data_IF_492676320113
#
_entry.id   IF_492676320113
#
_cell.length_a   1.000
_cell.length_b   1.000
_cell.length_c   1.000
_cell.angle_alpha   90.00
_cell.angle_beta   90.00
_cell.angle_gamma   90.00
#
_symmetry.space_group_name_H-M   'P 1'
#
loop_
_entity.id
_entity.type
_entity.pdbx_description
1 polymer ?
#
# COMPACT_ATOMS: atom_id res chain seq x y z
N UNK A 1 14.58 13.12 5.25
CA UNK A 1 13.59 13.37 6.22
C UNK A 1 12.24 12.63 6.51
N UNK A 2 11.52 12.63 7.73
CA UNK A 2 10.96 11.40 8.46
C UNK A 2 9.94 12.46 8.41
N UNK A 3 8.57 11.44 8.05
CA UNK A 3 7.46 12.10 7.35
C UNK A 3 6.51 10.95 8.05
N UNK A 4 4.67 11.45 8.19
CA UNK A 4 4.18 10.51 9.44
C UNK A 4 2.57 11.19 8.63
N UNK A 5 1.53 10.34 8.44
CA UNK A 5 0.58 10.73 7.65
C UNK A 5 -0.55 9.89 8.21
N UNK A 6 -1.94 10.38 9.31
CA UNK A 6 -2.98 9.35 9.40
C UNK A 6 -3.63 9.58 8.54
N UNK A 7 -4.09 8.40 8.13
CA UNK A 7 -4.82 8.10 7.11
C UNK A 7 -6.14 7.99 7.91
N UNK A 8 -7.54 8.48 7.13
CA UNK A 8 -8.49 8.08 8.26
C UNK A 8 -9.11 7.07 8.25
N UNK A 9 -9.33 6.89 9.71
CA UNK A 9 -9.96 5.51 9.97
C UNK A 9 -11.37 5.65 10.08
N UNK A 10 -12.27 4.83 9.37
CA UNK A 10 -13.10 4.50 9.07
C UNK A 10 -13.61 3.67 10.51
N UNK A 11 -15.04 3.84 11.10
CA UNK A 11 -15.13 2.97 12.28
C UNK A 11 -15.85 1.86 11.76
N UNK A 12 -16.26 2.02 10.44
CA UNK A 12 -16.69 0.31 9.98
C UNK A 12 -15.83 -0.23 9.03
N UNK A 13 -14.30 0.06 9.34
CA UNK A 13 -13.29 -1.15 8.21
C UNK A 13 -13.11 -1.90 9.07
N UNK A 14 -13.64 -2.83 8.13
CA UNK A 14 -13.00 -4.13 8.36
C UNK A 14 -11.05 -4.20 8.40
N UNK A 15 -10.61 -5.54 8.85
CA UNK A 15 -9.24 -5.36 9.08
C UNK A 15 -8.36 -5.42 8.14
N UNK A 16 -7.39 -4.09 7.80
CA UNK A 16 -6.83 -4.10 6.21
C UNK A 16 -6.13 -5.60 5.35
N UNK A 17 -6.04 -5.78 4.79
CA UNK A 17 -5.56 -7.10 4.27
C UNK A 17 -4.13 -6.49 3.44
N UNK A 18 -4.08 -5.35 2.22
CA UNK A 18 -3.18 -4.77 1.78
C UNK A 18 -3.01 -3.61 1.75
N UNK A 19 -2.37 -2.62 2.02
CA UNK A 19 -1.84 -1.04 1.61
C UNK A 19 -0.99 -0.89 0.48
N UNK A 20 -2.19 -0.01 -0.29
CA UNK A 20 -0.77 0.34 -1.51
C UNK A 20 -0.51 1.80 -1.80
N UNK A 21 0.62 2.35 -1.12
CA UNK A 21 1.02 3.69 -1.48
C UNK A 21 1.70 4.10 -2.32
N UNK A 22 1.34 4.79 -3.21
CA UNK A 22 1.98 5.76 -3.98
C UNK A 22 2.15 7.33 -4.56
N UNK A 23 3.07 7.60 -4.89
CA UNK A 23 3.16 9.77 -5.06
C UNK A 23 3.34 10.14 -6.45
N UNK A 24 2.74 11.13 -6.44
CA UNK A 24 2.75 11.70 -7.67
C UNK A 24 3.24 13.49 -7.59
N UNK A 25 3.93 13.88 -7.94
CA UNK A 25 4.35 15.03 -7.91
C UNK A 25 4.22 15.65 -9.62
N UNK A 26 3.64 17.09 -9.54
CA UNK A 26 3.35 17.72 -10.18
C UNK A 26 2.31 17.18 -11.49
N UNK A 27 1.50 16.23 -11.20
CA UNK A 27 0.44 15.14 -11.43
C UNK A 27 -1.37 16.19 -11.52
N UNK A 28 -1.57 16.61 -10.37
CA UNK A 28 -2.73 17.61 -10.02
C UNK A 28 -2.89 18.44 -10.36
N UNK A 29 -3.78 18.92 -11.35
CA UNK A 29 -4.41 19.56 -12.18
C UNK A 29 -4.40 19.48 -13.39
N UNK A 30 -3.30 18.97 -13.83
CA UNK A 30 -2.63 18.89 -14.79
C UNK A 30 -2.92 17.56 -16.26
N UNK A 31 -3.78 17.88 -17.33
CA UNK A 31 -4.60 17.25 -17.96
C UNK A 31 -3.41 16.77 -19.05
N UNK A 32 -2.15 17.37 -19.10
CA UNK A 32 -1.53 16.18 -20.15
C UNK A 32 -0.72 15.50 -19.32
N UNK A 33 -0.71 15.66 -18.14
CA UNK A 33 0.32 14.28 -17.82
C UNK A 33 -0.75 13.26 -17.71
N UNK A 34 0.06 12.04 -17.45
CA UNK A 34 -0.59 10.80 -17.02
C UNK A 34 -0.54 10.60 -15.50
N UNK A 35 -1.86 10.84 -15.12
CA UNK A 35 -2.24 10.34 -13.62
C UNK A 35 -2.29 9.06 -13.59
N UNK A 36 -1.89 7.73 -14.46
CA UNK A 36 -1.65 6.67 -14.03
C UNK A 36 -0.13 6.34 -13.58
N UNK A 37 0.67 7.28 -13.86
CA UNK A 37 1.85 7.19 -13.39
C UNK A 37 2.22 7.71 -11.49
N UNK A 38 3.57 7.16 -11.10
CA UNK A 38 4.04 7.57 -9.68
C UNK A 38 4.81 7.74 -10.02
N UNK A 39 5.72 8.38 -9.14
CA UNK A 39 7.18 8.95 -8.52
C UNK A 39 7.68 8.12 -7.34
N UNK A 40 8.60 7.79 -7.34
CA UNK A 40 9.59 7.27 -5.97
C UNK A 40 10.00 8.18 -5.01
N UNK A 41 9.93 9.61 -5.05
CA UNK A 41 10.02 10.56 -4.32
C UNK A 41 11.28 10.09 -3.79
N UNK A 42 12.60 9.55 -4.08
CA UNK A 42 13.57 9.05 -2.98
C UNK A 42 13.23 8.59 -2.24
N UNK A 43 12.31 7.95 -1.39
CA UNK A 43 11.57 6.86 -0.79
C UNK A 43 13.03 6.41 -0.41
N UNK A 44 13.12 6.21 1.24
CA UNK A 44 14.05 5.05 1.87
C UNK A 44 13.51 4.07 2.68
N UNK A 45 12.45 4.98 2.91
CA UNK A 45 11.77 4.23 4.18
C UNK A 45 10.25 4.15 4.17
N UNK A 46 9.49 2.65 4.39
CA UNK A 46 7.76 3.23 4.57
C UNK A 46 7.62 2.21 5.87
N UNK A 47 6.46 2.40 6.85
CA UNK A 47 6.33 1.74 7.86
C UNK A 47 4.77 2.01 7.49
N UNK A 48 3.92 1.14 7.46
CA UNK A 48 2.37 1.16 8.44
C UNK A 48 2.12 0.96 9.77
N UNK A 49 1.60 1.76 10.65
CA UNK A 49 0.99 1.52 11.50
C UNK A 49 -0.24 1.02 11.86
N UNK A 50 -1.06 0.03 12.24
CA UNK A 50 -2.44 -0.70 12.35
C UNK A 50 -2.31 -0.53 13.73
N UNK A 51 -3.06 0.45 14.47
CA UNK A 51 -3.19 0.50 15.73
C UNK A 51 -1.18 0.23 16.66
N UNK A 52 -1.03 -0.86 17.22
CA UNK A 52 0.13 -1.00 17.92
C UNK A 52 0.95 -1.98 17.03
N UNK A 53 0.48 -2.50 15.50
CA UNK A 53 1.35 -3.51 14.78
C UNK A 53 1.69 -2.70 13.95
N UNK A 54 3.17 -2.96 13.25
CA UNK A 54 3.69 -2.31 12.33
C UNK A 54 4.37 -3.09 11.10
N UNK A 55 4.04 -2.44 9.61
CA UNK A 55 4.09 -3.01 8.63
C UNK A 55 4.95 -2.69 7.16
N UNK A 56 5.84 -2.97 6.89
CA UNK A 56 6.64 -4.36 7.34
C UNK A 56 7.52 -4.11 8.68
N UNK A 57 7.78 -5.22 9.64
CA UNK A 57 8.74 -4.78 10.65
C UNK A 57 10.28 -4.61 10.30
N UNK A 58 10.49 -5.08 9.13
CA UNK A 58 11.94 -4.46 8.88
C UNK A 58 12.15 -3.60 8.42
N UNK A 59 13.02 -2.68 8.39
CA UNK A 59 13.13 -1.62 7.45
C UNK A 59 13.62 -2.11 5.81
N UNK A 60 12.93 -0.58 5.06
CA UNK A 60 13.40 -1.18 3.65
C UNK A 60 14.55 -0.97 3.07
N UNK A 61 15.29 0.12 3.95
CA UNK A 61 16.49 0.65 3.43
C UNK A 61 16.74 0.66 1.92
N UNK A 62 16.00 1.39 1.03
CA UNK A 62 15.75 1.57 0.08
C UNK A 62 16.71 2.59 -0.85
N UNK A 63 17.17 2.38 -1.76
CA UNK A 63 18.07 3.70 -2.61
C UNK A 63 17.99 3.59 -4.18
N UNK A 64 17.13 4.36 -4.73
CA UNK A 64 16.38 4.67 -6.19
C UNK A 64 18.08 4.70 -6.81
N UNK A 65 18.56 5.50 -6.71
CA UNK A 65 20.11 6.11 -7.14
C UNK A 65 20.72 4.85 -7.20
N UNK A 66 20.89 3.96 -6.30
CA UNK A 66 21.53 2.38 -6.68
C UNK A 66 21.08 1.84 -7.03
N UNK A 67 20.17 1.58 -7.59
CA UNK A 67 18.85 0.67 -7.59
C UNK A 67 18.46 -0.27 -6.76
N UNK A 68 18.81 0.19 -5.55
CA UNK A 68 17.99 -0.73 -4.18
C UNK A 68 16.94 -0.51 -3.82
N UNK A 69 16.44 -1.52 -4.65
CA UNK A 69 14.13 -1.15 -4.45
C UNK A 69 13.63 -2.10 -4.55
N UNK A 70 14.51 -3.83 -5.07
CA UNK A 70 14.11 -4.85 -5.13
C UNK A 70 13.12 -5.61 -4.59
N UNK A 71 13.21 -5.39 -2.98
CA UNK A 71 11.97 -5.51 -1.86
C UNK A 71 10.85 -4.90 -2.44
N UNK A 72 10.53 -3.68 -2.85
CA UNK A 72 9.48 -2.97 -2.73
C UNK A 72 8.90 -3.46 -4.54
N UNK A 73 9.18 -4.06 -5.44
CA UNK A 73 9.46 -4.60 -6.52
C UNK A 73 9.09 -6.01 -5.99
N UNK A 74 9.65 -7.05 -5.31
CA UNK A 74 8.83 -8.14 -4.89
C UNK A 74 7.21 -7.81 -4.12
N UNK A 75 7.31 -6.87 -3.48
CA UNK A 75 6.20 -6.66 -2.22
C UNK A 75 5.09 -6.70 -3.91
N UNK A 76 4.92 -6.20 -4.42
CA UNK A 76 4.47 -5.76 -5.65
C UNK A 76 3.51 -6.83 -6.25
N UNK A 77 4.85 -8.04 -6.46
CA UNK A 77 5.01 -8.89 -7.34
C UNK A 77 3.91 -10.06 -6.38
N UNK A 78 4.66 -10.13 -5.04
CA UNK A 78 3.49 -11.05 -4.46
C UNK A 78 2.09 -10.49 -4.53
N UNK A 79 2.03 -9.62 -4.19
CA UNK A 79 0.45 -8.57 -4.15
C UNK A 79 -0.16 -9.00 -5.21
N UNK A 80 -0.01 -9.33 -6.68
CA UNK A 80 -0.43 -9.88 -8.18
C UNK A 80 -0.94 -11.68 -7.61
N UNK A 81 0.04 -12.47 -7.25
CA UNK A 81 -0.16 -14.03 -6.93
C UNK A 81 -1.14 -14.22 -5.77
N UNK A 82 -1.15 -13.26 -4.39
CA UNK A 82 -2.10 -13.51 -3.60
C UNK A 82 -3.43 -13.01 -3.78
N UNK A 83 -3.52 -11.73 -4.61
CA UNK A 83 -4.84 -11.51 -5.06
C UNK A 83 -5.59 -11.89 -6.08
N UNK A 84 -4.65 -12.16 -7.35
CA UNK A 84 -5.32 -12.85 -8.56
C UNK A 84 -5.39 -13.85 -8.46
N UNK A 85 -4.85 -15.22 -7.68
CA UNK A 85 -5.12 -16.55 -7.25
C UNK A 85 -4.07 -17.34 -8.67
N UNK A 86 -3.25 -16.37 -9.40
CA UNK A 86 -2.71 -16.69 -10.74
C UNK A 86 -0.76 -17.80 -10.66
N UNK A 87 -1.26 -18.75 -10.95
CA UNK A 87 -0.18 -19.79 -10.84
C UNK A 87 1.02 -19.50 -11.44
N UNK A 88 1.19 -17.90 -12.47
CA UNK A 88 1.96 -17.69 -13.26
C UNK A 88 2.30 -16.23 -12.69
N UNK A 89 3.74 -16.40 -11.54
CA UNK A 89 3.45 -15.22 -10.01
C UNK A 89 4.55 -14.24 -11.39
N UNK A 90 4.33 -13.99 -12.80
CA UNK A 90 5.26 -13.12 -13.08
C UNK A 90 4.29 -11.71 -13.43
N UNK A 91 5.19 -10.52 -12.73
CA UNK A 91 4.95 -9.46 -12.45
C UNK A 91 4.23 -8.56 -13.59
N UNK A 92 3.23 -7.69 -13.96
CA UNK A 92 2.68 -6.70 -14.85
C UNK A 92 3.63 -6.11 -15.68
N UNK A 93 4.53 -4.98 -14.62
CA UNK A 93 5.37 -4.50 -14.83
C UNK A 93 6.83 -5.28 -14.77
N UNK A 94 7.89 -4.65 -15.57
CA UNK A 94 9.18 -5.48 -15.52
C UNK A 94 9.75 -4.56 -14.66
N UNK A 95 11.08 -4.91 -13.81
CA UNK A 95 11.49 -3.86 -12.62
C UNK A 95 12.22 -2.70 -13.64
N UNK A 96 12.46 -2.22 -14.65
CA UNK A 96 12.67 -0.84 -14.98
C UNK A 96 11.37 -0.12 -15.24
N UNK A 97 10.11 -0.60 -15.64
CA UNK A 97 8.78 -0.07 -15.90
C UNK A 97 8.66 0.12 -14.38
N UNK A 98 8.31 -0.64 -13.02
CA UNK A 98 8.16 -0.54 -12.16
C UNK A 98 8.90 0.93 -11.60
N UNK A 99 10.13 0.72 -12.02
CA UNK A 99 11.02 1.93 -11.13
C UNK A 99 10.97 3.42 -11.69
N UNK A 100 10.07 3.28 -13.29
CA UNK A 100 10.19 4.45 -13.86
C UNK A 100 8.22 5.03 -14.02
N UNK A 101 7.66 4.01 -13.50
CA UNK A 101 6.40 4.89 -13.71
C UNK A 101 5.50 4.04 -12.91
N UNK A 102 5.49 3.19 -11.60
CA UNK A 102 4.96 2.44 -10.84
C UNK A 102 5.59 2.05 -9.79
N UNK A 103 6.25 3.20 -8.67
CA UNK A 103 7.06 2.58 -7.87
C UNK A 103 6.05 2.68 -6.86
N UNK A 104 5.23 2.11 -6.75
CA UNK A 104 4.25 1.61 -5.96
C UNK A 104 4.44 0.75 -4.23
N UNK A 105 4.34 0.91 -3.64
CA UNK A 105 4.96 -0.07 -2.41
C UNK A 105 3.68 -0.75 -1.81
N UNK A 106 3.44 -2.07 -1.79
CA UNK A 106 2.06 -2.82 -1.39
C UNK A 106 2.61 -3.35 -0.69
N UNK A 107 2.08 -2.98 1.09
CA UNK A 107 2.16 -3.44 2.38
C UNK A 107 1.32 -4.70 2.33
N UNK A 108 1.52 -5.99 2.70
CA UNK A 108 0.91 -7.00 3.10
C UNK A 108 0.57 -7.16 4.91
N UNK A 109 -0.36 -7.42 4.99
CA UNK A 109 -0.67 -7.11 6.17
C UNK A 109 -1.89 -7.90 6.96
N UNK A 110 -1.79 -9.35 5.89
CA UNK A 110 -2.90 -10.40 6.05
C UNK A 110 -1.83 -11.30 7.38
N UNK A 111 -0.74 -11.24 8.03
CA UNK A 111 -0.42 -11.91 9.20
C UNK A 111 -0.64 -11.09 10.29
N UNK A 112 -1.33 -9.81 10.30
CA UNK A 112 -1.95 -9.37 11.28
C UNK A 112 -2.57 -10.67 12.71
N UNK A 113 -2.20 -10.32 13.87
CA UNK A 113 -2.92 -11.35 14.75
C UNK A 113 -3.76 -11.08 14.65
N UNK A 114 -4.51 -12.24 15.28
CA UNK A 114 -6.38 -12.55 14.94
C UNK A 114 -6.87 -11.67 16.42
N UNK A 115 -6.20 -11.52 17.16
CA UNK A 115 -6.16 -10.62 18.81
C UNK A 115 -6.73 -9.15 18.74
N UNK A 116 -6.47 -8.74 17.42
CA UNK A 116 -7.13 -7.30 17.15
C UNK A 116 -8.42 -7.13 17.44
N UNK A 117 -8.50 -6.47 18.74
CA UNK A 117 -9.97 -6.09 19.42
C UNK A 117 -10.58 -5.61 18.68
N UNK A 118 -12.35 -6.18 18.49
CA UNK A 118 -13.16 -5.59 17.78
C UNK A 118 -13.28 -4.06 18.13
N UNK A 119 -12.96 -3.12 16.81
CA UNK A 119 -12.67 -1.63 17.32
C UNK A 119 -12.20 -1.08 16.26
N UNK A 120 -12.19 0.28 16.34
CA UNK A 120 -11.96 0.78 14.69
C UNK A 120 -10.23 0.57 15.07
N UNK A 121 -9.97 1.02 13.83
CA UNK A 121 -8.49 0.25 12.97
C UNK A 121 -7.93 1.94 13.34
N UNK A 122 -7.01 2.65 13.44
CA UNK A 122 -6.39 3.51 13.10
C UNK A 122 -4.75 3.04 12.27
N UNK A 123 -4.76 3.67 11.44
CA UNK A 123 -3.97 3.54 9.94
C UNK A 123 -2.96 5.14 10.63
N UNK A 124 -1.94 4.26 10.53
CA UNK A 124 -0.82 5.46 10.26
C UNK A 124 0.49 5.28 9.12
N UNK A 125 0.85 5.85 8.64
CA UNK A 125 1.71 5.51 7.30
C UNK A 125 3.07 6.52 7.66
N UNK A 126 4.14 5.91 8.07
CA UNK A 126 5.21 6.77 8.47
C UNK A 126 6.27 6.46 7.14
N UNK A 127 6.77 7.24 6.75
CA UNK A 127 7.63 7.19 5.82
C UNK A 127 8.88 8.38 5.71
N UNK A 128 9.99 8.08 4.99
CA UNK A 128 11.59 8.50 4.70
C UNK A 128 11.84 8.63 3.57
N UNK A 129 12.71 10.10 3.23
CA UNK A 129 13.32 9.95 2.13
C UNK A 129 14.57 10.20 2.13
N UNK A 130 15.15 9.93 1.36
CA UNK A 130 16.87 10.06 0.92
C UNK A 130 16.93 12.07 0.47
N UNK A 131 16.14 12.68 -0.07
CA UNK A 131 15.75 13.96 -0.29
C UNK A 131 14.73 15.21 -0.11
N UNK A 132 14.69 16.00 0.06
CA UNK A 132 13.32 16.39 0.20
C UNK A 132 12.60 15.98 -0.94
N UNK A 133 11.23 15.97 -0.74
CA UNK A 133 10.03 16.17 -1.44
C UNK A 133 9.75 16.79 -2.61
N UNK A 134 9.67 16.84 -3.72
CA UNK A 134 9.34 17.97 -4.59
C UNK A 134 8.24 18.53 -4.22
N UNK A 135 8.57 19.87 -4.38
CA UNK A 135 7.06 20.62 -4.49
C UNK A 135 5.91 19.89 -5.86
N UNK A 136 4.73 20.41 -4.93
CA UNK A 136 3.55 19.76 -5.35
C UNK A 136 3.49 18.13 -5.78
N UNK A 137 3.83 17.70 -4.83
CA UNK A 137 3.91 16.24 -4.41
C UNK A 137 2.69 15.81 -3.46
N UNK A 138 1.69 14.85 -4.24
CA UNK A 138 0.44 14.32 -3.36
C UNK A 138 0.57 12.54 -3.72
N UNK A 139 0.40 12.15 -1.88
CA UNK A 139 0.45 10.49 -1.38
C UNK A 139 -0.85 10.17 -1.47
N UNK A 140 -1.38 9.16 -1.90
CA UNK A 140 -2.04 8.33 -2.28
C UNK A 140 -1.87 6.89 -1.55
N UNK A 141 -3.15 6.53 -0.56
CA UNK A 141 -2.84 5.27 -0.56
C UNK A 141 -4.55 4.89 -0.30
N UNK A 142 -4.15 3.76 -0.82
CA UNK A 142 -5.53 2.23 -1.51
C UNK A 142 -5.23 1.64 -0.41
N UNK A 143 -6.72 1.31 0.68
CA UNK A 143 -6.63 0.14 1.28
C UNK A 143 -7.58 -0.48 1.00
N UNK A 144 -7.44 -2.32 1.08
CA UNK A 144 -8.03 -3.64 0.56
C UNK A 144 -8.51 -4.30 1.54
N UNK A 145 -9.57 -4.39 2.05
CA UNK A 145 -9.63 -5.17 3.02
C UNK A 145 -10.37 -6.17 2.79
N UNK A 146 -11.01 -7.54 3.50
CA UNK A 146 -11.84 -8.57 2.67
C UNK A 146 -13.24 -8.10 3.88
N UNK A 147 -13.74 -8.77 3.02
CA UNK A 147 -15.50 -8.29 3.46
C UNK A 147 -16.39 -10.38 3.34
N UNK A 148 -16.53 -10.35 4.81
CA UNK A 148 -17.09 -11.90 4.24
C UNK A 148 -18.66 -11.63 4.40
N UNK A 149 -19.62 -12.25 3.19
CA UNK A 149 -21.09 -11.92 3.10
C UNK A 149 -21.39 -13.63 3.35
N UNK A 150 -22.31 -13.81 4.18
CA UNK A 150 -23.34 -14.89 4.44
C UNK A 150 -24.38 -14.19 4.30
N UNK A 151 -25.09 -15.32 2.89
CA UNK A 151 -26.14 -15.55 2.75
C UNK A 151 -26.65 -16.86 3.28
N UNK A 152 -28.39 -16.50 3.64
CA UNK A 152 -28.96 -17.52 4.27
C UNK A 152 -29.56 -17.85 3.01
N UNK A 153 -29.76 -19.09 2.43
CA UNK A 153 -30.83 -19.54 1.51
C UNK A 153 -32.04 -19.78 1.84
N UNK A 154 -32.56 -20.18 3.07
CA UNK A 154 -33.84 -19.97 3.40
C UNK A 154 -34.43 -18.43 4.41
N UNK A 155 -33.65 -18.17 4.36
CA UNK A 155 -34.04 -16.65 4.85
C UNK A 155 -34.07 -15.52 4.10
N UNK A 156 -33.47 -15.38 2.45
CA UNK A 156 -33.00 -14.90 1.53
C UNK A 156 -32.47 -13.38 1.99
N UNK A 157 -31.48 -13.55 3.61
CA UNK A 157 -30.88 -12.71 4.25
C UNK A 157 -29.79 -12.64 3.91
N UNK A 158 -29.05 -11.33 3.85
CA UNK A 158 -27.38 -11.27 3.58
C UNK A 158 -26.88 -10.41 4.35
N UNK A 159 -25.99 -10.98 5.20
CA UNK A 159 -25.24 -10.55 6.77
C UNK A 159 -24.06 -10.54 6.20
N UNK A 160 -23.62 -9.26 6.26
CA UNK A 160 -22.01 -8.96 6.16
C UNK A 160 -21.82 -8.71 7.53
N UNK A 161 -20.70 -9.88 7.61
CA UNK A 161 -19.91 -9.88 9.27
C UNK A 161 -18.59 -9.23 9.16
#
# INVERSE_FOLDING_TARGET
MRHSWNVKASSQMEKPRFVIVGFQTNRENDSQKNKSQFDHCNLANMKLYLNSEVYPYENLNLNFNKYQFSVIYEMYARFQESYHYKNSGEPCLTLSKFHDIAPLIVIDCSRQNETLKAGSVDICLEFETNQNIPANTSAYCLILHDRLVRYNPLTNVIKIS
#
